data_IF_721494294630
#
_entry.id   IF_721494294630
#
_cell.length_a   1.000
_cell.length_b   1.000
_cell.length_c   1.000
_cell.angle_alpha   90.00
_cell.angle_beta   90.00
_cell.angle_gamma   90.00
#
_symmetry.space_group_name_H-M   'P 1'
#
loop_
_entity.id
_entity.type
_entity.pdbx_description
1 polymer ?
#
# COMPACT_ATOMS: atom_id res chain seq x y z
N UNK A 1 5.93 10.29 -9.36
CA UNK A 1 7.47 10.23 -8.65
C UNK A 1 7.40 10.36 -7.19
N UNK A 2 6.42 9.99 -6.68
CA UNK A 2 6.07 9.95 -5.39
C UNK A 2 6.30 11.21 -4.27
N UNK A 3 6.25 12.58 -5.08
CA UNK A 3 5.35 13.74 -4.70
C UNK A 3 4.60 13.91 -4.71
N UNK A 4 3.70 14.80 -3.67
CA UNK A 4 2.53 15.16 -3.71
C UNK A 4 2.51 16.18 -4.70
N UNK A 5 1.18 16.23 -5.74
CA UNK A 5 0.97 17.24 -6.60
C UNK A 5 -0.21 17.59 -6.54
N UNK A 6 -0.59 19.35 -6.54
CA UNK A 6 -1.91 19.41 -6.71
C UNK A 6 -2.86 19.58 -8.29
N UNK A 7 -3.66 18.92 -8.38
CA UNK A 7 -4.74 19.24 -9.69
C UNK A 7 -5.57 20.17 -9.04
N UNK A 8 -5.47 21.52 -9.93
CA UNK A 8 -6.48 22.52 -10.40
C UNK A 8 -7.26 22.34 -11.42
N UNK A 9 -8.96 22.62 -11.09
CA UNK A 9 -9.94 22.00 -11.95
C UNK A 9 -10.57 23.38 -12.36
N UNK A 10 -10.87 24.50 -13.23
CA UNK A 10 -12.04 25.40 -13.46
C UNK A 10 -12.72 24.96 -15.02
N UNK A 11 -12.93 26.26 -14.95
CA UNK A 11 -14.40 25.98 -16.74
C UNK A 11 -13.42 25.41 -17.77
N UNK A 12 -12.53 26.16 -18.10
CA UNK A 12 -11.56 26.31 -18.82
C UNK A 12 -10.78 24.67 -19.28
N UNK A 13 -10.66 24.34 -18.08
CA UNK A 13 -9.49 22.54 -18.29
C UNK A 13 -8.98 22.43 -16.75
N UNK A 14 -8.16 21.62 -16.81
CA UNK A 14 -7.47 20.97 -15.55
C UNK A 14 -5.99 21.22 -15.60
N UNK A 15 -5.54 21.83 -14.86
CA UNK A 15 -3.98 21.93 -14.54
C UNK A 15 -3.18 21.53 -13.32
N UNK A 16 -2.41 20.16 -13.80
CA UNK A 16 -1.24 20.15 -12.91
C UNK A 16 -0.80 20.67 -12.37
N UNK A 17 -0.02 21.14 -11.12
CA UNK A 17 1.03 21.54 -10.54
C UNK A 17 2.13 20.47 -9.75
N UNK A 18 3.01 20.38 -10.64
CA UNK A 18 4.03 18.96 -10.04
C UNK A 18 4.95 20.02 -9.26
N UNK A 19 5.23 18.89 -8.00
CA UNK A 19 6.10 19.60 -7.12
C UNK A 19 7.55 18.85 -7.28
N UNK A 20 8.20 19.79 -7.10
CA UNK A 20 10.27 19.87 -7.20
C UNK A 20 10.66 19.01 -5.69
N UNK A 21 10.21 18.98 -4.97
CA UNK A 21 10.50 18.16 -3.62
C UNK A 21 11.36 19.11 -2.96
N UNK A 22 11.48 20.77 -3.59
CA UNK A 22 11.87 21.83 -2.44
C UNK A 22 10.59 22.75 -2.38
N UNK A 23 9.79 22.49 -2.45
CA UNK A 23 8.83 23.62 -1.84
C UNK A 23 8.29 24.80 -3.88
N UNK A 24 8.66 24.20 -4.47
CA UNK A 24 8.13 24.99 -6.21
C UNK A 24 7.21 24.17 -6.84
N UNK A 25 6.39 24.78 -7.30
CA UNK A 25 5.53 24.37 -8.43
C UNK A 25 5.20 24.33 -9.41
N UNK A 26 5.78 23.95 -10.25
CA UNK A 26 5.66 23.59 -12.10
C UNK A 26 4.13 23.61 -12.55
N UNK A 27 3.50 24.62 -12.99
CA UNK A 27 2.19 24.08 -13.70
C UNK A 27 2.03 23.05 -15.31
N UNK A 28 1.89 22.02 -15.19
CA UNK A 28 1.47 21.36 -16.63
C UNK A 28 0.32 21.61 -17.35
N UNK A 29 0.24 21.91 -18.09
CA UNK A 29 -1.03 22.25 -19.14
C UNK A 29 -1.66 20.63 -19.45
N UNK A 30 -2.87 19.62 -18.64
CA UNK A 30 -2.91 18.26 -18.76
C UNK A 30 -4.15 18.19 -19.93
N UNK A 31 -4.77 18.98 -20.06
CA UNK A 31 -6.04 19.32 -21.57
C UNK A 31 -7.26 19.98 -21.33
N UNK A 32 -8.12 19.56 -21.77
CA UNK A 32 -9.93 20.08 -21.30
C UNK A 32 -10.45 19.26 -21.44
N UNK A 33 -11.40 18.97 -20.13
CA UNK A 33 -12.10 18.19 -19.26
C UNK A 33 -13.32 17.89 -19.86
N UNK A 34 -13.86 16.98 -19.92
CA UNK A 34 -15.51 16.44 -20.33
C UNK A 34 -16.30 16.96 -19.38
N UNK A 35 -16.71 18.24 -19.42
CA UNK A 35 -18.06 18.80 -19.42
C UNK A 35 -18.30 18.88 -17.60
N UNK A 36 -19.36 19.84 -17.60
CA UNK A 36 -20.00 19.99 -16.22
C UNK A 36 -20.68 18.68 -15.13
N UNK A 37 -20.31 19.12 -14.13
CA UNK A 37 -20.84 18.50 -13.00
C UNK A 37 -20.75 16.80 -12.30
N UNK A 38 -19.79 16.70 -12.29
CA UNK A 38 -18.89 15.35 -11.55
C UNK A 38 -18.76 15.49 -10.31
N UNK A 39 -19.10 14.71 -9.45
CA UNK A 39 -18.12 14.38 -8.54
C UNK A 39 -17.17 13.33 -8.56
N UNK A 40 -15.46 13.70 -8.27
CA UNK A 40 -14.55 13.43 -8.30
C UNK A 40 -13.87 12.46 -7.00
N UNK A 41 -13.56 11.72 -7.44
CA UNK A 41 -12.82 10.81 -6.30
C UNK A 41 -11.60 10.35 -6.51
N UNK A 42 -10.65 10.31 -6.01
CA UNK A 42 -9.11 9.92 -6.81
C UNK A 42 -8.50 8.50 -6.04
N UNK A 43 -7.78 7.36 -7.04
CA UNK A 43 -7.54 6.58 -6.19
C UNK A 43 -6.39 5.96 -7.01
N UNK A 44 -6.13 4.29 -6.58
CA UNK A 44 -4.65 3.79 -7.74
C UNK A 44 -5.61 2.91 -8.06
N UNK A 45 -6.89 3.02 -9.27
CA UNK A 45 -7.38 1.40 -9.46
C UNK A 45 -7.14 0.90 -10.27
N UNK A 46 -5.90 0.67 -11.19
CA UNK A 46 -5.19 0.00 -11.99
C UNK A 46 -4.17 -0.91 -11.20
N UNK A 47 -3.38 -0.35 -10.29
CA UNK A 47 -2.38 -1.31 -9.14
C UNK A 47 -1.33 -0.71 -9.57
N UNK A 48 -0.67 0.09 -10.42
CA UNK A 48 0.66 1.16 -11.65
C UNK A 48 0.90 1.76 -10.43
N UNK A 49 1.02 2.34 -8.96
CA UNK A 49 0.92 3.25 -7.93
C UNK A 49 1.16 4.67 -8.06
N UNK A 50 0.05 5.16 -9.63
CA UNK A 50 -0.50 6.47 -9.78
C UNK A 50 -1.82 6.70 -9.52
N UNK A 51 -1.72 8.19 -9.12
CA UNK A 51 -3.44 8.60 -8.97
C UNK A 51 -4.54 8.41 -9.99
N UNK A 52 -5.49 7.85 -9.89
CA UNK A 52 -6.35 7.56 -11.35
C UNK A 52 -7.51 9.10 -10.90
N UNK A 53 -8.25 9.03 -11.49
CA UNK A 53 -9.55 9.63 -11.20
C UNK A 53 -10.62 8.73 -11.16
N UNK A 54 -11.91 9.21 -10.75
CA UNK A 54 -13.28 8.12 -10.95
C UNK A 54 -13.89 9.51 -11.10
N UNK A 55 -15.17 9.83 -12.04
CA UNK A 55 -15.91 11.14 -12.80
C UNK A 55 -17.00 10.62 -11.95
N UNK A 56 -17.87 10.64 -11.31
CA UNK A 56 -19.41 10.08 -11.17
C UNK A 56 -20.62 11.11 -11.67
N UNK A 57 -21.81 10.86 -11.47
CA UNK A 57 -22.77 11.68 -11.85
C UNK A 57 -22.77 12.44 -13.00
N UNK A 58 -22.47 12.09 -14.47
CA UNK A 58 -22.30 12.24 -15.62
C UNK A 58 -23.35 12.52 -16.12
N UNK A 59 -23.91 13.77 -16.87
CA UNK A 59 -25.26 13.80 -17.81
C UNK A 59 -25.49 13.38 -19.06
N UNK A 60 -24.40 12.96 -19.66
CA UNK A 60 -24.40 13.34 -21.51
C UNK A 60 -25.20 12.27 -22.22
N UNK A 61 -25.91 11.09 -21.53
CA UNK A 61 -26.79 9.97 -21.74
C UNK A 61 -28.11 10.85 -21.93
N UNK A 62 -28.47 11.43 -23.01
CA UNK A 62 -30.54 12.23 -22.95
C UNK A 62 -30.82 11.23 -22.76
N UNK A 63 -30.70 9.28 -22.93
CA UNK A 63 -31.43 8.28 -22.56
C UNK A 63 -31.41 7.86 -20.81
N UNK A 64 -30.29 8.26 -20.63
CA UNK A 64 -29.87 7.65 -19.51
C UNK A 64 -30.03 8.84 -18.33
N UNK A 65 -30.59 8.69 -16.64
CA UNK A 65 -30.61 9.42 -16.00
C UNK A 65 -29.77 10.16 -15.46
N UNK A 66 -28.14 9.95 -16.42
CA UNK A 66 -27.11 10.60 -15.79
C UNK A 66 -26.11 10.09 -15.20
N UNK A 67 -26.99 9.68 -14.35
CA UNK A 67 -26.28 8.77 -12.69
C UNK A 67 -25.50 7.50 -13.52
N UNK A 68 -25.46 6.77 -14.46
CA UNK A 68 -25.68 5.42 -14.82
C UNK A 68 -24.42 5.05 -15.49
N UNK A 69 -23.30 5.89 -15.74
CA UNK A 69 -22.13 5.79 -16.00
C UNK A 69 -21.48 6.68 -15.11
N UNK A 70 -20.08 5.69 -14.78
CA UNK A 70 -18.52 6.17 -14.28
C UNK A 70 -17.50 6.29 -15.44
N UNK A 71 -16.99 7.07 -14.85
CA UNK A 71 -15.76 7.33 -16.09
C UNK A 71 -14.28 7.35 -15.32
N UNK A 72 -13.75 6.38 -15.32
CA UNK A 72 -12.71 6.18 -14.60
C UNK A 72 -11.09 6.48 -15.43
N UNK A 73 -10.37 7.68 -15.29
CA UNK A 73 -9.62 8.12 -15.98
C UNK A 73 -7.71 7.89 -15.23
N UNK A 74 -7.17 6.91 -15.63
CA UNK A 74 -6.06 6.01 -15.57
C UNK A 74 -4.99 6.71 -15.79
N UNK A 75 -4.27 7.21 -15.09
CA UNK A 75 -3.44 8.63 -14.80
C UNK A 75 -1.81 7.38 -16.03
N UNK A 76 -1.71 8.51 -16.91
CA UNK A 76 0.06 7.80 -17.51
C UNK A 76 1.28 8.34 -16.70
N UNK A 77 0.64 9.23 -15.99
CA UNK A 77 2.07 9.54 -15.36
C UNK A 77 2.91 10.67 -15.98
N UNK A 78 2.23 11.26 -17.20
CA UNK A 78 2.95 12.28 -17.74
C UNK A 78 1.88 13.77 -17.49
N UNK A 79 1.09 13.65 -16.76
CA UNK A 79 -0.12 14.65 -16.45
C UNK A 79 -1.59 14.16 -17.56
N UNK A 80 -1.65 13.13 -18.13
CA UNK A 80 -2.55 12.77 -19.25
C UNK A 80 -3.09 11.29 -18.47
N UNK A 81 -4.24 11.12 -19.45
CA UNK A 81 -4.98 10.01 -18.72
C UNK A 81 -5.37 9.01 -19.85
N UNK A 82 -6.00 8.40 -19.49
CA UNK A 82 -6.38 7.11 -20.19
C UNK A 82 -8.01 7.06 -19.54
N UNK A 83 -8.93 6.84 -20.51
CA UNK A 83 -10.56 6.99 -20.34
C UNK A 83 -10.98 5.57 -20.59
N UNK A 84 -11.84 5.12 -19.43
CA UNK A 84 -13.13 4.02 -19.34
C UNK A 84 -14.35 4.28 -18.84
N UNK A 85 -15.21 4.22 -19.68
CA UNK A 85 -16.58 4.35 -19.16
C UNK A 85 -16.85 3.08 -18.49
N UNK A 86 -17.54 2.82 -17.72
CA UNK A 86 -18.32 1.74 -17.06
C UNK A 86 -20.04 1.94 -16.48
N UNK A 87 -21.05 0.79 -16.58
CA UNK A 87 -21.72 1.18 -15.82
C UNK A 87 -21.46 1.33 -14.62
N UNK A 88 -22.73 2.10 -13.83
CA UNK A 88 -22.68 2.44 -12.43
C UNK A 88 -22.47 0.99 -11.57
N UNK A 89 -21.14 1.34 -10.63
CA UNK A 89 -21.28 -0.29 -9.72
C UNK A 89 -22.36 -0.17 -8.79
N UNK A 90 -22.24 1.22 -7.92
CA UNK A 90 -24.13 0.88 -7.11
C UNK A 90 -24.34 2.95 -7.43
N UNK A 91 -25.48 3.20 -6.76
CA UNK A 91 -26.05 4.47 -7.11
C UNK A 91 -25.41 5.40 -5.75
N UNK A 92 -24.25 6.54 -6.33
CA UNK A 92 -23.52 7.08 -5.57
C UNK A 92 -24.58 8.15 -4.99
N UNK A 93 -25.41 8.63 -5.64
CA UNK A 93 -26.45 9.95 -5.30
C UNK A 93 -27.02 9.67 -3.47
N UNK A 94 -27.33 8.71 -2.90
CA UNK A 94 -27.41 8.67 -1.78
C UNK A 94 -26.34 7.73 -0.47
N UNK A 95 -25.39 7.70 -1.22
CA UNK A 95 -24.53 7.19 -0.92
C UNK A 95 -22.70 8.58 -0.67
N UNK A 96 -22.09 7.84 0.34
CA UNK A 96 -20.96 8.56 0.70
C UNK A 96 -20.10 7.37 0.40
N UNK A 97 -19.21 7.62 -1.05
CA UNK A 97 -18.16 6.97 -1.01
C UNK A 97 -16.83 6.93 -0.07
N UNK A 98 -16.09 6.14 0.00
CA UNK A 98 -14.23 5.63 0.22
C UNK A 98 -13.70 4.95 -0.15
N UNK A 99 -12.66 5.72 -1.13
CA UNK A 99 -11.85 5.15 -1.38
C UNK A 99 -10.47 4.67 -1.05
N UNK A 100 -10.36 3.45 -0.98
CA UNK A 100 -8.57 2.67 -0.28
C UNK A 100 -8.62 1.43 -1.07
N UNK A 101 -7.11 0.91 -0.22
CA UNK A 101 -7.57 -0.80 -0.44
C UNK A 101 -7.31 -1.72 0.47
N UNK A 102 -9.06 -1.71 0.76
CA UNK A 102 -9.56 -2.14 1.94
C UNK A 102 -8.98 -3.40 2.44
N UNK A 103 -8.82 -4.55 1.15
CA UNK A 103 -8.06 -5.66 1.10
C UNK A 103 -6.70 -6.16 1.20
N UNK A 104 -5.62 -4.94 0.94
CA UNK A 104 -4.79 -4.75 0.85
C UNK A 104 -3.90 -5.54 0.17
N UNK A 105 -4.31 -5.62 -1.93
CA UNK A 105 -3.82 -6.34 -2.38
C UNK A 105 -3.44 -5.19 -4.02
N UNK A 106 -3.49 -4.18 -3.62
CA UNK A 106 -2.90 -2.83 -4.06
C UNK A 106 -3.51 -2.26 -5.28
N UNK A 107 -4.75 -2.65 -5.21
CA UNK A 107 -6.05 -1.95 -5.78
C UNK A 107 -7.01 -1.21 -5.01
N UNK A 108 -6.83 -0.16 -5.24
CA UNK A 108 -8.41 0.63 -4.65
C UNK A 108 -9.46 0.28 -4.81
N UNK A 109 -10.29 -0.38 -3.49
CA UNK A 109 -11.79 -0.15 -3.82
C UNK A 109 -12.38 0.57 -3.02
N UNK A 110 -13.83 0.07 -3.31
CA UNK A 110 -15.10 1.18 -2.69
C UNK A 110 -15.65 0.66 -1.46
N UNK A 111 -15.73 1.65 -0.52
CA UNK A 111 -16.73 1.46 1.26
C UNK A 111 -17.54 2.37 0.59
N UNK A 112 -19.00 1.98 0.75
CA UNK A 112 -19.99 3.07 0.05
C UNK A 112 -21.21 2.96 1.43
N UNK A 113 -21.60 3.75 2.19
CA UNK A 113 -22.40 4.08 3.66
C UNK A 113 -23.43 4.77 3.03
N UNK A 114 -24.64 4.72 3.26
CA UNK A 114 -25.38 5.16 2.92
C UNK A 114 -25.69 6.58 3.87
N UNK A 115 -26.15 7.95 2.92
CA UNK A 115 -25.85 9.10 3.02
C UNK A 115 -27.18 9.69 4.03
N UNK A 116 -28.52 9.27 3.69
CA UNK A 116 -29.52 9.48 4.41
C UNK A 116 -30.12 7.80 4.77
N UNK A 117 -30.63 8.13 6.34
CA UNK A 117 -31.62 7.19 7.01
C UNK A 117 -32.38 8.09 7.63
N UNK A 118 -33.50 8.05 7.34
CA UNK A 118 -34.86 9.16 8.09
C UNK A 118 -34.73 8.16 9.97
N UNK A 119 -33.70 8.29 10.82
CA UNK A 119 -33.79 7.61 11.99
C UNK A 119 -32.72 6.65 12.35
N UNK A 120 -32.31 5.84 13.61
CA UNK A 120 -31.08 5.34 13.58
C UNK A 120 -31.05 3.90 12.92
N UNK A 121 -31.40 4.24 11.72
CA UNK A 121 -31.27 2.92 10.66
C UNK A 121 -29.91 2.75 10.76
N UNK A 122 -29.31 1.32 11.21
CA UNK A 122 -28.28 0.90 10.92
C UNK A 122 -28.18 0.11 9.64
N UNK A 123 -27.02 1.02 8.68
CA UNK A 123 -26.83 0.09 7.30
C UNK A 123 -25.87 -0.56 7.14
N UNK A 124 -25.91 -1.55 6.44
CA UNK A 124 -24.87 -2.70 6.21
C UNK A 124 -23.97 -1.99 5.16
N UNK A 125 -22.13 -1.00 5.65
CA UNK A 125 -21.65 -0.77 4.81
C UNK A 125 -21.28 -1.97 3.32
N UNK A 126 -21.11 -1.58 2.36
CA UNK A 126 -21.05 -2.11 1.49
C UNK A 126 -19.90 -2.23 0.99
N UNK A 127 -18.89 -2.92 0.83
CA UNK A 127 -17.71 -3.21 0.40
C UNK A 127 -17.66 -3.58 -0.95
N UNK A 128 -16.63 -2.97 -2.25
CA UNK A 128 -16.50 -3.40 -3.47
C UNK A 128 -15.11 -3.47 -3.76
N UNK A 129 -14.49 -4.79 -3.80
CA UNK A 129 -13.61 -5.16 -4.06
C UNK A 129 -13.18 -5.02 -5.70
N UNK A 130 -12.02 -4.30 -5.74
CA UNK A 130 -11.22 -4.61 -7.35
C UNK A 130 -10.25 -5.59 -7.28
N UNK A 131 -10.70 -5.99 -8.50
CA UNK A 131 -9.73 -7.69 -9.16
C UNK A 131 -8.77 -6.90 -9.96
N UNK A 132 -8.28 -5.45 -9.65
CA UNK A 132 -7.18 -5.10 -10.70
C UNK A 132 -7.52 -5.01 -12.18
N UNK A 133 -8.96 -5.44 -12.99
CA UNK A 133 -9.02 -5.65 -13.92
C UNK A 133 -10.37 -5.04 -14.22
N UNK A 134 -10.78 -3.99 -13.78
CA UNK A 134 -11.15 -2.84 -13.73
C UNK A 134 -12.86 -3.63 -13.31
N UNK A 135 -12.87 -4.93 -12.71
CA UNK A 135 -14.10 -5.21 -11.98
C UNK A 135 -14.61 -5.02 -10.41
N UNK A 136 -15.68 -4.64 -9.86
CA UNK A 136 -15.75 -4.72 -8.98
C UNK A 136 -16.76 -5.52 -8.22
N UNK A 137 -16.11 -6.15 -7.10
CA UNK A 137 -16.76 -7.41 -6.66
C UNK A 137 -18.06 -6.88 -5.13
N UNK A 138 -19.08 -6.58 -5.32
CA UNK A 138 -20.20 -6.45 -3.87
C UNK A 138 -19.18 -7.36 -2.77
N UNK A 139 -18.71 -7.23 -1.41
CA UNK A 139 -18.50 -8.22 -1.00
C UNK A 139 -19.29 -7.96 0.78
N UNK A 140 -20.34 -8.93 1.07
CA UNK A 140 -20.91 -8.09 2.50
C UNK A 140 -20.30 -8.62 3.34
N UNK A 141 -19.37 -7.68 3.94
CA UNK A 141 -18.41 -8.02 5.52
C UNK A 141 -18.64 -6.96 6.61
N UNK A 142 -18.76 -7.55 7.73
CA UNK A 142 -19.25 -6.77 9.02
C UNK A 142 -20.44 -6.50 9.47
N UNK A 143 -20.10 -6.07 10.93
CA UNK A 143 -21.76 -5.67 11.77
C UNK A 143 -22.32 -4.39 10.88
N UNK A 144 -23.53 -4.40 11.55
CA UNK A 144 -23.96 -3.17 10.69
C UNK A 144 -23.22 -1.27 11.42
N UNK A 145 -23.37 -0.50 10.79
CA UNK A 145 -22.90 0.71 11.14
C UNK A 145 -24.15 1.08 11.23
N UNK A 146 -24.07 2.78 11.48
CA UNK A 146 -25.30 3.92 12.02
C UNK A 146 -24.58 4.48 10.74
N UNK A 147 -26.29 5.18 10.04
CA UNK A 147 -26.04 5.66 8.57
C UNK A 147 -25.20 7.12 9.00
N UNK A 148 -24.68 7.69 7.84
CA UNK A 148 -23.91 8.90 8.07
C UNK A 148 -24.48 10.27 8.67
N UNK A 149 -25.84 10.71 8.43
CA UNK A 149 -26.37 11.39 9.09
C UNK A 149 -25.84 12.54 10.13
N UNK A 150 -25.28 11.68 11.16
CA UNK A 150 -24.76 11.79 12.08
C UNK A 150 -23.15 11.06 12.58
N UNK A 151 -22.70 10.55 12.19
CA UNK A 151 -21.41 9.85 11.90
C UNK A 151 -20.47 10.20 10.61
N UNK A 152 -19.30 10.20 11.07
CA UNK A 152 -18.24 10.14 10.11
C UNK A 152 -16.74 9.57 10.45
N UNK A 153 -16.83 8.78 9.22
CA UNK A 153 -16.07 7.91 9.29
C UNK A 153 -14.43 8.25 8.71
N UNK A 154 -13.48 7.61 8.59
CA UNK A 154 -12.23 7.74 8.55
C UNK A 154 -11.57 7.07 8.30
N UNK A 155 -11.19 6.77 6.96
CA UNK A 155 -10.35 5.42 6.43
C UNK A 155 -8.89 5.67 7.03
N UNK A 156 -8.19 4.25 7.37
CA UNK A 156 -6.80 4.44 8.05
C UNK A 156 -6.53 3.07 8.27
N UNK A 157 -5.11 3.15 8.35
CA UNK A 157 -4.87 1.31 8.38
C UNK A 157 -4.51 1.66 9.58
N UNK A 158 -5.08 1.54 10.69
CA UNK A 158 -5.20 1.47 12.21
C UNK A 158 -4.13 0.04 12.88
N UNK A 159 -4.20 -0.64 12.75
CA UNK A 159 -3.88 -2.13 12.90
C UNK A 159 -2.39 -2.40 12.58
N UNK A 160 -2.06 -1.46 11.11
CA UNK A 160 -0.60 -1.58 10.56
C UNK A 160 -0.89 -2.99 9.58
N UNK A 161 -1.57 -3.38 9.45
CA UNK A 161 -2.07 -4.54 8.93
C UNK A 161 -1.91 -4.51 7.02
N UNK A 162 -2.15 -3.35 6.62
CA UNK A 162 -2.17 -2.82 5.31
C UNK A 162 -3.45 -3.15 4.37
N UNK A 163 -4.44 -3.55 5.25
CA UNK A 163 -5.99 -3.15 4.79
C UNK A 163 -6.36 -1.62 5.99
N UNK A 164 -7.13 -1.16 4.51
CA UNK A 164 -7.78 0.31 5.16
C UNK A 164 -8.87 -0.46 6.28
N UNK A 165 -8.64 0.16 7.43
CA UNK A 165 -9.65 -0.12 8.79
C UNK A 165 -10.65 1.49 8.72
N UNK A 166 -11.60 1.38 9.72
CA UNK A 166 -12.15 2.52 9.77
C UNK A 166 -12.61 2.95 11.37
N UNK A 167 -12.24 3.96 11.10
CA UNK A 167 -12.64 4.86 12.60
C UNK A 167 -14.18 5.63 12.34
N UNK A 168 -15.03 5.65 13.10
CA UNK A 168 -16.26 6.01 13.23
C UNK A 168 -16.46 7.00 14.50
N UNK A 169 -16.76 8.32 14.20
CA UNK A 169 -17.18 9.23 15.10
C UNK A 169 -18.35 9.74 15.20
N UNK A 170 -19.04 9.96 16.52
CA UNK A 170 -20.34 10.74 15.87
C UNK A 170 -20.48 12.02 16.88
N UNK A 171 -21.30 13.01 16.50
CA UNK A 171 -21.66 14.70 16.40
C UNK A 171 -22.94 14.29 17.74
N UNK A 172 -22.87 13.36 18.24
CA UNK A 172 -23.80 12.93 18.98
C UNK A 172 -22.93 13.21 20.60
N UNK A 173 -23.37 14.39 21.28
CA UNK A 173 -22.92 14.36 22.97
C UNK A 173 -24.40 13.54 23.71
N UNK A 174 -23.72 11.97 24.06
CA UNK A 174 -24.44 11.10 24.61
C UNK A 174 -23.38 10.67 26.64
N UNK A 175 -24.28 10.96 27.32
CA UNK A 175 -23.30 10.54 28.44
C UNK A 175 -22.97 9.10 28.72
N UNK A 176 -22.89 8.07 28.15
CA UNK A 176 -22.72 7.10 27.97
C UNK A 176 -21.84 6.46 26.99
N UNK A 177 -20.87 7.53 25.46
CA UNK A 177 -20.55 6.87 24.06
C UNK A 177 -19.41 7.64 24.74
N UNK A 178 -18.05 6.97 24.15
CA UNK A 178 -16.68 7.07 24.25
C UNK A 178 -16.14 7.60 23.32
N UNK A 179 -17.03 8.60 22.39
CA UNK A 179 -17.05 8.75 21.06
C UNK A 179 -16.53 8.47 19.63
N UNK A 180 -16.22 6.76 19.86
CA UNK A 180 -15.34 6.85 18.50
C UNK A 180 -15.92 5.22 18.51
N UNK A 181 -15.90 4.51 17.69
CA UNK A 181 -16.03 3.26 16.98
C UNK A 181 -14.75 2.48 15.56
N UNK A 182 -13.89 1.85 16.38
CA UNK A 182 -13.08 1.13 15.38
C UNK A 182 -13.53 -0.16 14.40
N UNK A 183 -13.44 -0.03 13.27
CA UNK A 183 -13.50 -1.35 12.77
C UNK A 183 -12.18 -1.47 12.09
N UNK A 184 -11.87 -2.91 12.28
CA UNK A 184 -10.90 -3.25 11.80
C UNK A 184 -11.16 -4.16 10.86
N UNK A 185 -10.96 -3.86 9.49
CA UNK A 185 -11.34 -5.38 8.35
C UNK A 185 -10.27 -6.65 8.67
N UNK A 186 -11.07 -7.55 8.72
CA UNK A 186 -10.42 -9.24 9.19
C UNK A 186 -8.95 -9.80 8.42
N UNK A 187 -8.62 -10.13 9.31
CA UNK A 187 -6.95 -10.82 9.04
C UNK A 187 -7.34 -11.37 8.02
N UNK A 188 -7.53 -11.82 6.63
CA UNK A 188 -7.56 -12.98 5.66
C UNK A 188 -5.99 -12.47 4.46
N UNK A 189 -4.74 -13.51 5.03
CA UNK A 189 -4.13 -13.46 4.22
C UNK A 189 -3.90 -14.10 2.79
N UNK A 190 -5.13 -13.95 2.06
CA UNK A 190 -5.77 -14.90 0.98
C UNK A 190 -4.90 -14.47 0.36
N UNK A 191 -4.05 -13.52 -0.37
CA UNK A 191 -3.16 -12.98 -1.67
C UNK A 191 -1.57 -13.97 -1.21
N UNK A 192 -0.94 -14.17 0.00
CA UNK A 192 0.39 -15.19 0.58
C UNK A 192 0.00 -16.49 0.21
N UNK A 193 1.02 -16.62 -0.19
CA UNK A 193 1.66 -18.51 -0.26
C UNK A 193 1.88 -18.77 1.25
N UNK A 194 0.95 -19.49 2.10
CA UNK A 194 0.76 -19.77 3.33
C UNK A 194 1.73 -21.07 3.28
N UNK A 195 1.57 -22.25 2.41
CA UNK A 195 2.18 -23.52 2.77
C UNK A 195 2.45 -24.04 1.24
N UNK A 196 3.41 -24.82 1.16
CA UNK A 196 3.50 -25.52 -0.32
C UNK A 196 3.24 -27.29 0.43
N UNK A 197 3.06 -27.82 -0.42
CA UNK A 197 2.89 -29.60 -0.24
C UNK A 197 3.93 -30.26 -1.60
N UNK A 198 4.98 -30.78 -0.78
CA UNK A 198 5.33 -30.89 -1.70
C UNK A 198 5.61 -32.64 -3.09
N UNK A 199 5.96 -33.50 -3.83
CA UNK A 199 5.23 -34.81 -4.52
C UNK A 199 4.69 -36.03 -2.97
N UNK A 200 5.74 -35.94 -2.34
CA UNK A 200 5.57 -36.48 -1.38
C UNK A 200 5.38 -36.40 -0.09
N UNK A 201 4.41 -35.71 0.20
CA UNK A 201 3.34 -34.85 0.86
C UNK A 201 4.30 -34.00 2.17
N UNK A 202 5.65 -33.72 1.78
CA UNK A 202 6.14 -32.89 2.70
C UNK A 202 5.88 -31.27 2.54
N UNK A 203 5.64 -30.66 3.67
CA UNK A 203 5.12 -29.13 4.27
C UNK A 203 6.04 -28.29 4.69
N UNK A 204 6.01 -27.60 3.90
CA UNK A 204 6.73 -26.17 3.60
C UNK A 204 5.63 -24.99 3.98
N UNK A 205 5.53 -24.58 5.44
CA UNK A 205 4.86 -23.23 6.08
C UNK A 205 5.41 -22.17 6.21
N UNK A 206 4.74 -21.29 5.32
CA UNK A 206 5.18 -19.54 5.62
C UNK A 206 5.05 -18.39 6.80
N UNK A 207 5.29 -18.06 7.68
CA UNK A 207 4.27 -17.29 8.14
C UNK A 207 5.58 -15.87 8.09
N UNK A 208 3.67 -14.95 7.73
CA UNK A 208 4.22 -13.21 7.37
C UNK A 208 3.80 -12.43 8.44
N UNK A 209 4.38 -11.22 8.49
CA UNK A 209 4.57 -10.10 9.35
C UNK A 209 4.16 -8.98 9.04
N UNK A 210 4.10 -8.07 8.97
CA UNK A 210 3.86 -6.33 7.62
C UNK A 210 5.28 -5.73 8.96
N UNK A 211 6.10 -4.66 7.80
CA UNK A 211 6.84 -3.69 8.23
C UNK A 211 6.48 -2.90 9.17
N UNK A 212 5.63 -2.96 9.77
CA UNK A 212 5.09 -2.55 10.64
C UNK A 212 5.50 -2.79 11.85
N UNK A 213 5.14 -4.04 11.79
CA UNK A 213 5.19 -4.90 12.89
C UNK A 213 6.90 -4.63 13.57
N UNK A 214 7.17 -3.98 14.78
CA UNK A 214 8.64 -3.73 15.45
C UNK A 214 8.95 -5.35 15.37
N UNK A 215 8.66 -6.21 15.70
CA UNK A 215 8.76 -7.65 16.29
C UNK A 215 9.96 -8.09 15.30
N UNK A 216 10.15 -7.42 13.46
CA UNK A 216 10.40 -7.66 12.71
C UNK A 216 11.09 -7.04 11.93
N UNK A 217 10.60 -5.96 12.25
CA UNK A 217 11.03 -4.27 11.33
C UNK A 217 11.88 -3.51 12.06
N UNK A 218 12.68 -3.10 12.56
CA UNK A 218 13.29 -2.17 12.93
C UNK A 218 13.41 -1.08 11.81
N UNK A 219 12.65 0.52 12.47
CA UNK A 219 13.02 1.91 11.58
C UNK A 219 13.61 2.98 12.41
N UNK A 220 14.38 3.51 11.34
CA UNK A 220 15.25 4.80 12.03
C UNK A 220 15.14 6.39 11.00
N UNK A 221 13.82 6.60 11.88
CA UNK A 221 13.21 7.92 11.65
C UNK A 221 14.25 9.19 10.62
N UNK A 222 15.44 9.03 11.07
CA UNK A 222 16.64 10.07 10.70
C UNK A 222 16.80 9.98 9.39
N UNK A 223 16.15 9.26 8.61
CA UNK A 223 16.41 9.39 6.84
C UNK A 223 15.77 10.39 6.56
N UNK A 224 16.45 11.27 5.45
CA UNK A 224 16.10 12.65 4.90
C UNK A 224 15.91 12.22 3.89
N UNK A 225 15.19 12.53 3.49
CA UNK A 225 14.43 13.19 1.65
C UNK A 225 16.16 13.07 0.98
N UNK A 226 16.10 12.48 -0.65
CA UNK A 226 14.52 11.83 -0.65
C UNK A 226 14.59 10.16 -0.23
N UNK A 227 15.67 9.74 0.79
CA UNK A 227 15.22 8.41 1.13
C UNK A 227 14.34 8.63 2.58
N UNK A 228 13.67 7.38 2.66
CA UNK A 228 12.85 7.10 3.69
C UNK A 228 13.14 5.84 4.05
N UNK A 229 13.31 6.12 5.40
CA UNK A 229 12.93 4.36 5.80
C UNK A 229 11.48 3.99 6.14
N UNK A 230 10.70 3.04 5.24
CA UNK A 230 9.19 3.16 5.45
C UNK A 230 8.76 1.71 6.61
N UNK A 231 7.68 2.24 7.23
CA UNK A 231 6.84 0.99 7.93
C UNK A 231 5.96 0.88 7.76
N UNK A 232 5.58 0.64 6.49
CA UNK A 232 4.30 0.45 5.82
C UNK A 232 3.86 -1.35 6.02
N UNK A 233 2.01 -1.26 5.54
CA UNK A 233 1.91 -2.62 6.11
C UNK A 233 2.23 -3.64 5.10
N UNK A 234 3.48 -3.55 4.28
CA UNK A 234 4.48 -4.93 3.30
C UNK A 234 4.49 -6.04 4.23
N UNK A 235 3.62 -6.93 3.47
CA UNK A 235 4.02 -8.82 4.33
C UNK A 235 5.60 -8.48 3.87
N UNK A 236 5.94 -9.44 4.89
CA UNK A 236 7.78 -9.50 4.97
C UNK A 236 7.37 -11.38 5.67
N UNK A 237 7.96 -12.31 5.12
CA UNK A 237 8.20 -13.52 5.73
C UNK A 237 8.67 -13.21 7.28
N UNK A 238 8.04 -13.84 8.14
CA UNK A 238 8.57 -13.95 9.54
C UNK A 238 9.38 -15.06 9.75
N UNK A 239 8.77 -16.24 9.19
CA UNK A 239 9.28 -17.44 9.68
C UNK A 239 9.05 -18.37 7.99
N UNK A 240 9.93 -19.17 7.87
CA UNK A 240 9.97 -20.73 6.80
C UNK A 240 10.09 -21.55 8.05
N UNK A 241 9.23 -22.68 7.70
CA UNK A 241 9.40 -23.89 8.52
C UNK A 241 9.47 -24.81 7.43
N UNK A 242 10.39 -26.24 7.50
CA UNK A 242 10.44 -26.94 6.65
C UNK A 242 10.91 -28.86 7.73
N UNK A 243 10.60 -29.83 7.68
CA UNK A 243 10.55 -30.95 7.55
C UNK A 243 12.17 -31.06 7.35
N UNK A 244 12.99 -31.99 8.53
CA UNK A 244 14.57 -31.81 8.25
C UNK A 244 14.81 -33.22 7.69
N UNK A 245 14.23 -34.12 7.51
CA UNK A 245 13.99 -35.00 6.61
C UNK A 245 13.80 -36.53 7.44
N UNK A 246 14.30 -36.03 8.83
CA UNK A 246 14.31 -37.36 9.89
C UNK A 246 13.34 -37.53 11.12
N UNK A 247 12.12 -36.71 10.72
CA UNK A 247 10.68 -36.95 11.72
C UNK A 247 10.88 -35.39 12.47
N UNK A 248 11.98 -34.13 12.29
CA UNK A 248 11.64 -32.94 12.87
C UNK A 248 11.74 -32.33 11.71
N UNK A 249 11.84 -30.64 12.32
CA UNK A 249 11.24 -29.53 11.76
C UNK A 249 12.93 -28.34 11.72
N UNK A 250 13.07 -27.99 10.34
CA UNK A 250 14.11 -26.78 10.57
C UNK A 250 12.99 -25.63 10.18
N UNK A 251 13.32 -24.21 11.35
CA UNK A 251 12.39 -23.13 11.85
C UNK A 251 13.28 -22.09 11.38
N UNK A 252 13.46 -21.25 10.23
CA UNK A 252 14.00 -20.09 9.47
C UNK A 252 13.73 -19.08 10.01
N UNK A 253 14.03 -18.13 11.09
CA UNK A 253 13.31 -17.14 10.95
C UNK A 253 14.10 -15.62 10.47
N UNK A 254 13.37 -14.58 9.97
CA UNK A 254 13.76 -13.63 9.58
C UNK A 254 13.63 -11.92 9.99
N UNK A 255 14.34 -11.38 10.08
CA UNK A 255 14.16 -9.62 10.53
C UNK A 255 15.04 -8.67 9.59
N UNK A 256 14.30 -7.60 9.32
CA UNK A 256 14.38 -6.32 8.45
C UNK A 256 15.04 -5.81 9.00
N UNK A 257 15.53 -4.47 8.59
CA UNK A 257 15.86 -3.49 9.25
C UNK A 257 15.94 -1.89 8.26
N UNK A 258 15.73 -1.17 8.75
CA UNK A 258 15.00 0.20 7.84
C UNK A 258 14.98 -0.63 5.98
N UNK A 259 13.48 -0.54 5.58
CA UNK A 259 13.07 -0.76 4.33
C UNK A 259 13.12 0.70 3.63
N UNK A 260 14.42 0.70 3.05
CA UNK A 260 14.76 2.38 2.44
C UNK A 260 13.84 2.02 0.86
N UNK A 261 13.24 3.44 0.64
CA UNK A 261 12.32 3.84 -0.43
C UNK A 261 13.27 4.69 -0.89
N UNK A 262 13.17 5.29 -2.19
CA UNK A 262 13.73 6.46 -2.74
C UNK A 262 12.30 7.11 -3.22
N UNK A 263 12.12 7.89 -2.65
CA UNK A 263 10.21 8.92 -2.79
C UNK A 263 10.72 9.67 -4.26
N UNK A 264 12.09 10.39 -4.93
CA UNK A 264 11.92 10.32 -6.62
C UNK A 264 11.91 8.89 -7.69
N UNK A 265 10.49 8.15 -7.56
CA UNK A 265 10.11 7.43 -8.58
C UNK A 265 11.05 6.02 -8.67
N UNK A 266 12.09 5.70 -7.87
CA UNK A 266 13.16 4.63 -7.69
C UNK A 266 12.43 3.43 -6.97
N UNK A 267 11.69 3.82 -6.02
CA UNK A 267 10.88 2.94 -5.36
C UNK A 267 11.53 2.77 -4.07
N UNK A 268 11.36 1.03 -3.73
CA UNK A 268 12.01 0.08 -2.85
C UNK A 268 13.66 0.05 -3.41
N UNK A 269 14.51 0.10 -1.98
CA UNK A 269 15.85 0.10 -2.62
C UNK A 269 16.25 -1.39 -2.03
N UNK A 270 16.37 -1.68 -0.96
CA UNK A 270 16.54 -2.30 0.13
C UNK A 270 16.10 -2.27 1.44
N UNK A 271 16.52 -3.58 2.58
CA UNK A 271 16.55 -3.36 3.87
C UNK A 271 17.80 -3.03 3.55
N UNK A 272 18.28 -1.81 4.88
CA UNK A 272 19.99 -1.88 5.48
C UNK A 272 20.56 -2.99 6.18
N UNK A 273 19.51 -4.24 6.53
CA UNK A 273 19.85 -5.06 7.47
C UNK A 273 19.02 -6.17 7.04
N UNK A 274 19.62 -6.86 7.13
CA UNK A 274 18.67 -8.43 6.68
C UNK A 274 19.06 -9.32 7.81
N UNK A 275 18.42 -9.91 8.40
CA UNK A 275 18.96 -11.02 9.51
C UNK A 275 18.37 -12.24 9.44
N UNK A 276 18.78 -13.59 9.39
CA UNK A 276 18.09 -15.16 8.77
C UNK A 276 18.72 -15.38 9.99
N UNK A 277 17.78 -16.03 11.06
CA UNK A 277 18.51 -17.27 12.06
C UNK A 277 18.03 -18.42 11.75
N UNK A 278 18.52 -19.64 12.08
CA UNK A 278 17.95 -20.96 11.89
C UNK A 278 18.39 -21.17 13.83
N UNK A 279 17.13 -21.30 13.49
CA UNK A 279 16.34 -21.54 15.24
C UNK A 279 16.86 -22.83 15.93
N UNK A 280 17.34 -23.87 15.31
CA UNK A 280 17.39 -25.34 15.47
C UNK A 280 19.11 -25.12 15.78
N UNK A 281 19.63 -24.67 14.85
CA UNK A 281 21.34 -24.95 14.72
C UNK A 281 21.84 -23.24 15.40
N UNK A 282 20.72 -22.58 15.85
CA UNK A 282 21.06 -21.47 17.06
C UNK A 282 22.33 -20.62 15.98
N UNK A 283 22.08 -20.78 14.93
CA UNK A 283 23.51 -19.64 13.57
C UNK A 283 22.19 -18.86 13.12
N UNK A 284 23.17 -17.56 13.44
CA UNK A 284 22.12 -16.04 12.99
C UNK A 284 23.12 -15.39 12.33
N UNK A 285 22.73 -15.25 10.68
CA UNK A 285 23.81 -13.84 9.70
C UNK A 285 22.97 -13.03 9.77
N UNK A 286 23.39 -12.21 9.62
CA UNK A 286 23.25 -10.41 9.71
C UNK A 286 24.36 -9.56 8.68
N UNK A 287 23.41 -9.59 7.43
CA UNK A 287 23.90 -8.52 6.21
C UNK A 287 23.00 -7.39 6.39
N UNK A 288 24.71 -6.87 6.07
CA UNK A 288 24.39 -5.18 6.37
C UNK A 288 24.45 -4.35 4.78
N UNK A 289 23.60 -3.81 4.30
CA UNK A 289 23.66 -3.44 2.75
C UNK A 289 23.93 -1.63 2.84
N UNK A 290 24.27 -1.09 2.12
CA UNK A 290 24.49 0.60 1.86
C UNK A 290 24.06 1.33 0.99
N UNK A 291 23.68 2.41 0.71
CA UNK A 291 23.18 2.94 -0.32
C UNK A 291 23.97 4.07 -0.93
N UNK A 292 24.56 3.70 -2.38
CA UNK A 292 25.48 4.83 -2.79
C UNK A 292 24.30 6.44 -3.01
N UNK A 293 24.71 7.53 -1.92
CA UNK A 293 23.50 8.89 -2.12
C UNK A 293 23.63 9.61 -3.48
N UNK A 294 24.84 9.27 -4.47
CA UNK A 294 24.71 9.95 -5.34
C UNK A 294 23.80 9.36 -6.68
N UNK A 295 24.02 7.54 -6.77
CA UNK A 295 23.50 6.90 -7.96
C UNK A 295 22.45 6.16 -7.45
N UNK A 296 22.10 6.25 -5.70
CA UNK A 296 21.33 4.92 -5.39
C UNK A 296 21.44 3.41 -5.57
N UNK A 297 22.42 3.15 -6.14
CA UNK A 297 22.92 2.26 -5.97
C UNK A 297 22.97 1.10 -4.59
N UNK A 298 22.54 0.11 -4.60
CA UNK A 298 23.00 -0.84 -3.59
C UNK A 298 23.73 -1.85 -3.29
N UNK A 299 24.65 -1.68 -2.57
CA UNK A 299 25.57 -2.67 -2.38
C UNK A 299 25.78 -3.41 -1.21
N UNK A 300 26.06 -4.14 -1.14
CA UNK A 300 26.54 -5.20 0.49
C UNK A 300 27.75 -5.19 0.98
N UNK A 301 27.53 -4.55 2.69
CA UNK A 301 28.46 -4.17 3.26
C UNK A 301 29.45 -4.58 3.83
N UNK A 302 28.59 -6.01 4.82
CA UNK A 302 29.02 -6.86 5.28
C UNK A 302 28.07 -7.56 5.57
N UNK A 303 28.50 -8.85 6.03
CA UNK A 303 28.13 -10.07 6.69
C UNK A 303 28.70 -10.63 7.89
N UNK A 304 27.90 -10.54 8.66
CA UNK A 304 28.46 -11.69 10.00
C UNK A 304 27.79 -12.36 10.28
N UNK A 305 28.17 -13.54 11.05
CA UNK A 305 27.65 -14.95 11.32
C UNK A 305 28.27 -15.30 12.93
N UNK A 306 26.60 -15.03 12.99
CA UNK A 306 27.12 -16.02 14.77
C UNK A 306 26.50 -17.26 15.30
N UNK A 307 27.34 -17.92 16.34
CA UNK A 307 26.83 -19.36 16.72
C UNK A 307 26.11 -18.88 18.28
N UNK A 308 25.22 -18.64 18.58
CA UNK A 308 24.26 -18.17 19.80
C UNK A 308 24.82 -17.00 19.65
N UNK A 309 25.58 -16.27 20.84
CA UNK A 309 26.57 -14.94 20.87
C UNK A 309 27.51 -14.82 20.26
N UNK A 310 27.98 -15.33 19.64
CA UNK A 310 29.69 -15.52 19.61
C UNK A 310 29.77 -15.50 18.19
N UNK A 311 31.01 -14.20 17.55
CA UNK A 311 30.60 -14.37 16.27
C UNK A 311 31.63 -15.02 15.90
N UNK A 312 31.44 -15.78 14.67
CA UNK A 312 32.48 -16.99 14.11
C UNK A 312 32.76 -16.74 12.83
N UNK A 313 32.21 -15.69 12.07
CA UNK A 313 32.51 -15.09 10.68
C UNK A 313 32.51 -13.61 10.37
N UNK A 314 33.14 -12.73 9.85
CA UNK A 314 32.85 -11.53 9.70
C UNK A 314 33.77 -11.24 8.05
N UNK A 315 32.94 -10.92 7.16
CA UNK A 315 33.57 -10.36 5.54
C UNK A 315 32.72 -9.09 5.37
N UNK A 316 33.99 -8.32 5.52
CA UNK A 316 33.45 -6.82 4.88
C UNK A 316 33.47 -6.72 3.48
N UNK A 317 32.75 -5.54 2.65
CA UNK A 317 32.86 -5.36 0.94
C UNK A 317 33.27 -4.15 1.04
N UNK A 318 34.44 -3.67 0.04
CA UNK A 318 34.29 -2.64 -0.70
C UNK A 318 33.24 -2.28 -1.70
N UNK A 319 32.56 -1.46 -1.95
CA UNK A 319 31.62 -1.51 -3.09
C UNK A 319 32.03 -0.30 -4.02
N UNK A 320 32.58 -0.36 -5.37
CA UNK A 320 32.83 0.55 -6.00
C UNK A 320 31.65 1.06 -7.18
N UNK A 321 31.37 1.61 -7.66
CA UNK A 321 30.30 2.21 -8.84
C UNK A 321 31.63 2.91 -10.28
N UNK A 322 31.07 1.65 -10.62
CA UNK A 322 31.42 1.90 -12.46
C UNK A 322 30.35 2.53 -13.20
N UNK A 323 30.99 3.48 -13.90
CA UNK A 323 29.87 4.60 -15.08
C UNK A 323 30.51 4.19 -16.18
N UNK A 324 30.70 3.21 -16.58
CA UNK A 324 31.05 2.81 -18.15
C UNK A 324 29.85 2.73 -18.70
N UNK A 325 29.30 3.37 -20.18
CA UNK A 325 28.32 3.02 -21.01
C UNK A 325 26.71 3.70 -20.17
N UNK A 326 27.05 4.09 -19.60
CA UNK A 326 25.50 4.60 -19.32
C UNK A 326 24.98 3.48 -18.43
N UNK A 327 25.35 2.46 -18.09
CA UNK A 327 24.88 1.91 -16.88
C UNK A 327 25.58 1.98 -15.70
N UNK A 328 24.68 2.37 -14.32
CA UNK A 328 25.87 2.09 -13.02
C UNK A 328 25.26 1.41 -12.45
N UNK A 329 26.28 0.06 -12.41
CA UNK A 329 26.26 -0.96 -11.23
C UNK A 329 27.55 -0.83 -9.86
N UNK A 330 26.88 -1.92 -9.05
CA UNK A 330 28.05 -2.14 -8.24
C UNK A 330 28.80 -2.65 -8.56
N UNK A 331 30.21 -2.87 -8.01
CA UNK A 331 31.31 -3.80 -8.30
C UNK A 331 31.18 -4.38 -6.62
N UNK A 332 30.90 -5.39 -6.27
CA UNK A 332 31.45 -5.54 -5.04
C UNK A 332 32.83 -6.31 -4.83
N UNK A 333 33.92 -6.15 -4.27
CA UNK A 333 35.25 -6.87 -3.71
C UNK A 333 34.71 -7.13 -1.84
N UNK A 334 35.13 -8.06 -2.11
CA UNK A 334 35.45 -9.04 -0.96
C UNK A 334 36.70 -8.55 -0.28
N UNK A 335 36.84 -8.10 0.96
CA UNK A 335 38.11 -7.97 2.08
C UNK A 335 38.33 -8.79 3.08
#
# INVERSE_FOLDING_TARGET
>A
DGLTDVLNMDNDGHYLLQSDGYGTMSEVLTGAWPEKRHYIDFGDFNGDGKTDMLLTGWEEDPNADGWDNWCFLYSKGDGTFEKEYKTRIFDSRDKQMFIADINGDGFDDFHAVDKNSSGMSMTQPQVYLNDGRGNFYRQVKGGNVYALDKWHFYPGDFNGDGKTDFVCTSDWNRTNWDGYQLYLMPEDNNNLLGKITDGLGNETSITYKYLSDKSVCTRDYTKGYPLIACGSSWPVVASVTTPDGIGGKSVMSYKYGNALFHKRGRGFLCFETFTVKDEVANTTTVSKFEVNKIKYVVGLKSTQTYVGSTLVSQCDYVNSLSTNYNTNYSIVRRI
#
